data_IF_520444628543
#
_entry.id   IF_520444628543
#
_cell.length_a   1.000
_cell.length_b   1.000
_cell.length_c   1.000
_cell.angle_alpha   90.00
_cell.angle_beta   90.00
_cell.angle_gamma   90.00
#
_symmetry.space_group_name_H-M   'P 1'
#
loop_
_entity.id
_entity.type
_entity.pdbx_description
1 polymer ?
#
# COMPACT_ATOMS: atom_id res chain seq x y z
N UNK A 1 55.74 45.78 -0.95
CA UNK A 1 57.30 45.02 -0.41
C UNK A 1 56.52 43.67 -0.79
N UNK A 2 57.70 43.13 -2.01
CA UNK A 2 57.65 42.33 -2.78
C UNK A 2 58.79 41.03 -2.48
N UNK A 3 58.32 40.46 -1.31
CA UNK A 3 59.25 39.05 -0.56
C UNK A 3 59.66 38.72 -1.67
N UNK A 4 61.02 38.63 -2.29
CA UNK A 4 61.39 37.24 -2.82
C UNK A 4 61.80 36.15 -2.43
N UNK A 5 61.04 34.58 -2.56
CA UNK A 5 61.29 34.03 -1.66
C UNK A 5 62.26 32.99 -2.45
N UNK A 6 63.34 32.79 -1.47
CA UNK A 6 64.39 32.03 -1.91
C UNK A 6 64.29 31.31 -2.96
N UNK A 7 65.15 30.44 -3.94
CA UNK A 7 64.84 29.48 -4.48
C UNK A 7 64.60 27.63 -4.08
N UNK A 8 65.66 27.78 -2.35
CA UNK A 8 65.77 26.86 -1.74
C UNK A 8 64.23 26.54 -1.08
N UNK A 9 63.82 27.81 -0.33
CA UNK A 9 62.33 28.11 0.31
C UNK A 9 61.28 27.58 -0.73
N UNK A 10 61.12 27.94 -1.59
CA UNK A 10 60.24 27.19 -2.74
C UNK A 10 60.10 25.69 -2.87
N UNK A 11 61.34 25.34 -3.05
CA UNK A 11 61.26 23.86 -3.48
C UNK A 11 61.19 23.21 -2.08
N UNK A 12 61.49 23.67 -1.04
CA UNK A 12 60.92 22.99 0.47
C UNK A 12 59.43 22.99 0.31
N UNK A 13 59.03 24.20 -0.02
CA UNK A 13 57.47 24.19 0.29
C UNK A 13 56.96 23.16 -0.74
N UNK A 14 57.33 23.10 -2.10
CA UNK A 14 57.52 22.25 -3.13
C UNK A 14 56.72 20.76 -2.50
N UNK A 15 58.05 20.18 -2.34
CA UNK A 15 58.34 19.49 -1.00
C UNK A 15 57.39 18.74 -0.54
N UNK A 16 57.50 19.55 1.02
CA UNK A 16 56.29 19.14 1.99
C UNK A 16 54.92 19.60 1.24
N UNK A 17 54.32 20.24 0.23
CA UNK A 17 52.90 20.01 -0.21
C UNK A 17 52.48 18.61 -1.15
N UNK A 18 53.81 18.23 -1.54
CA UNK A 18 53.70 17.03 -2.32
C UNK A 18 53.56 15.62 -1.66
N UNK A 19 54.59 15.94 -0.18
CA UNK A 19 54.31 14.69 0.82
C UNK A 19 53.02 14.76 1.56
N UNK A 20 52.76 16.01 1.60
CA UNK A 20 51.15 15.76 2.17
C UNK A 20 50.03 15.48 1.35
N UNK A 21 49.75 15.76 -0.34
CA UNK A 21 49.25 15.45 -1.15
C UNK A 21 49.35 13.97 -0.85
N UNK A 22 50.46 13.24 -1.44
CA UNK A 22 50.56 12.05 -1.87
C UNK A 22 50.41 11.36 -0.14
N UNK A 23 50.18 11.79 1.13
CA UNK A 23 49.88 11.34 2.19
C UNK A 23 48.51 11.13 2.37
N UNK A 24 47.94 12.29 2.05
CA UNK A 24 46.34 12.38 2.32
C UNK A 24 45.91 11.42 0.57
N UNK A 25 46.20 11.10 -0.34
CA UNK A 25 45.74 10.62 -1.57
C UNK A 25 45.75 9.28 -1.02
N UNK A 26 47.16 8.69 -0.30
CA UNK A 26 47.51 7.49 0.10
C UNK A 26 46.38 6.72 1.19
N UNK A 27 46.25 7.78 1.88
CA UNK A 27 44.94 7.26 3.03
C UNK A 27 43.58 7.42 2.86
N UNK A 28 42.99 7.92 1.66
CA UNK A 28 42.17 7.91 0.98
C UNK A 28 41.99 6.59 0.05
N UNK A 29 42.50 6.67 -0.35
CA UNK A 29 43.12 5.14 -1.14
C UNK A 29 43.17 4.01 -0.56
N UNK A 30 43.47 4.13 0.79
CA UNK A 30 43.58 2.91 1.68
C UNK A 30 42.20 2.40 2.18
N UNK A 31 41.42 3.65 2.73
CA UNK A 31 40.54 3.60 3.15
C UNK A 31 39.03 3.04 2.17
N UNK A 32 39.52 3.35 0.71
CA UNK A 32 38.75 3.03 -0.26
C UNK A 32 38.66 1.71 -0.51
N UNK A 33 40.33 1.09 -0.67
CA UNK A 33 40.91 0.07 -0.78
C UNK A 33 39.96 -0.96 0.49
N UNK A 34 40.05 -0.65 1.57
CA UNK A 34 40.07 -1.22 2.90
C UNK A 34 38.26 -1.85 2.75
N UNK A 35 37.16 -0.24 1.96
CA UNK A 35 35.84 -0.99 1.95
C UNK A 35 35.42 -1.66 0.74
N UNK A 36 36.38 -1.74 -0.02
CA UNK A 36 36.21 -2.44 -1.26
C UNK A 36 36.62 -4.13 -0.92
N UNK A 37 37.61 -4.11 -0.09
CA UNK A 37 38.10 -5.60 -0.09
C UNK A 37 37.57 -6.25 0.96
N UNK A 38 36.80 -5.69 2.05
CA UNK A 38 35.66 -5.83 3.17
C UNK A 38 34.75 -6.34 2.36
N UNK A 39 33.67 -5.57 1.16
CA UNK A 39 32.66 -5.85 0.57
C UNK A 39 33.12 -7.37 -0.08
N UNK A 40 34.30 -7.37 -1.00
CA UNK A 40 34.65 -8.14 -1.39
C UNK A 40 34.69 -9.55 -0.64
N UNK A 41 35.31 -9.50 0.58
CA UNK A 41 35.07 -10.89 0.68
C UNK A 41 33.98 -11.70 1.48
N UNK A 42 32.96 -10.41 1.98
CA UNK A 42 31.59 -10.71 2.02
C UNK A 42 30.26 -11.40 1.39
N UNK A 43 30.99 -10.86 0.01
CA UNK A 43 30.15 -11.19 -1.07
C UNK A 43 30.93 -12.56 -1.70
N UNK A 44 32.25 -13.10 -1.38
CA UNK A 44 32.79 -14.30 -1.91
C UNK A 44 32.54 -14.96 -1.39
N UNK A 45 32.12 -14.78 0.15
CA UNK A 45 31.44 -15.96 1.50
C UNK A 45 29.96 -16.87 0.80
N UNK A 46 29.28 -15.20 0.64
CA UNK A 46 27.87 -15.90 0.39
C UNK A 46 28.02 -16.52 -1.15
N UNK A 47 28.91 -16.04 -2.32
CA UNK A 47 28.67 -16.80 -3.38
C UNK A 47 29.28 -18.29 -3.48
N UNK A 48 30.22 -18.10 -2.95
CA UNK A 48 30.57 -19.71 -2.52
C UNK A 48 30.10 -20.70 -1.61
N UNK A 49 28.94 -20.16 -0.59
CA UNK A 49 28.02 -21.17 -0.38
C UNK A 49 27.10 -21.55 -1.34
N UNK A 50 26.90 -20.37 -1.81
CA UNK A 50 25.62 -20.97 -3.27
C UNK A 50 25.96 -21.52 -4.08
N UNK A 51 27.13 -21.49 -4.47
CA UNK A 51 28.20 -22.65 -5.59
C UNK A 51 28.43 -23.80 -5.13
N UNK A 52 28.48 -23.99 -3.66
CA UNK A 52 28.53 -25.15 -2.72
C UNK A 52 27.46 -26.09 -2.66
N UNK A 53 26.08 -25.02 -2.88
CA UNK A 53 24.51 -25.73 -2.99
C UNK A 53 24.44 -26.17 -4.29
N UNK A 54 24.46 -25.34 -5.01
CA UNK A 54 24.22 -25.42 -6.76
C UNK A 54 25.25 -26.70 -7.31
N UNK A 55 26.33 -27.27 -6.70
CA UNK A 55 27.05 -28.20 -7.14
C UNK A 55 26.34 -29.51 -6.26
N UNK A 56 26.10 -29.13 -5.17
CA UNK A 56 25.17 -30.58 -4.72
C UNK A 56 24.15 -31.00 -5.02
N UNK A 57 23.29 -29.75 -5.35
CA UNK A 57 22.09 -29.99 -6.28
C UNK A 57 21.85 -30.49 -7.25
N UNK A 58 22.92 -30.02 -8.37
CA UNK A 58 22.93 -30.05 -10.02
C UNK A 58 23.58 -31.60 -9.96
N UNK A 59 24.43 -32.33 -8.65
CA UNK A 59 24.91 -33.48 -8.75
C UNK A 59 24.51 -34.73 -8.49
N UNK A 60 23.12 -34.06 -7.73
CA UNK A 60 21.98 -35.36 -6.88
C UNK A 60 20.93 -35.13 -7.18
N UNK A 61 20.13 -34.26 -7.46
CA UNK A 61 18.76 -33.96 -7.67
C UNK A 61 18.13 -34.87 -8.64
N UNK A 62 17.08 -35.91 -8.39
CA UNK A 62 16.37 -36.41 -9.31
C UNK A 62 15.64 -35.90 -10.35
N UNK A 63 15.31 -34.63 -10.05
CA UNK A 63 14.68 -33.46 -11.04
C UNK A 63 15.43 -33.12 -12.21
N UNK A 64 14.99 -32.51 -13.34
CA UNK A 64 15.60 -31.40 -13.95
C UNK A 64 14.96 -30.09 -13.52
N UNK A 65 16.20 -29.05 -13.54
CA UNK A 65 16.31 -27.71 -12.51
C UNK A 65 15.70 -27.02 -14.27
N UNK A 66 14.69 -25.83 -13.56
CA UNK A 66 13.92 -25.40 -14.50
C UNK A 66 15.38 -23.64 -14.18
N UNK A 67 16.29 -23.44 -14.80
CA UNK A 67 16.97 -22.54 -14.41
C UNK A 67 16.53 -20.98 -14.53
N UNK A 68 15.38 -20.70 -15.04
CA UNK A 68 14.35 -19.54 -14.84
C UNK A 68 13.67 -19.36 -13.75
N UNK A 69 13.51 -20.64 -13.07
CA UNK A 69 11.99 -20.75 -11.78
C UNK A 69 13.50 -20.17 -10.51
N UNK A 70 14.28 -21.13 -11.10
CA UNK A 70 15.15 -20.97 -9.67
C UNK A 70 16.54 -19.84 -9.50
N UNK A 71 16.07 -19.10 -10.68
CA UNK A 71 16.84 -17.56 -10.93
C UNK A 71 16.26 -16.80 -9.97
N UNK A 72 14.79 -16.74 -10.63
CA UNK A 72 13.60 -15.92 -9.79
C UNK A 72 13.29 -16.28 -8.20
N UNK A 73 13.53 -17.72 -8.00
CA UNK A 73 13.25 -17.80 -6.39
C UNK A 73 14.71 -17.76 -5.82
N UNK A 74 15.95 -17.83 -6.28
CA UNK A 74 16.87 -17.43 -5.73
C UNK A 74 17.05 -15.52 -5.36
N UNK A 75 16.32 -14.93 -6.25
CA UNK A 75 16.36 -13.59 -5.97
C UNK A 75 15.47 -13.07 -5.25
N UNK A 76 14.39 -13.80 -4.85
CA UNK A 76 13.22 -13.76 -3.80
C UNK A 76 13.65 -13.97 -2.91
N UNK A 77 14.29 -15.16 -2.83
CA UNK A 77 15.12 -15.59 -1.11
C UNK A 77 15.93 -14.68 -0.57
N UNK A 78 17.06 -14.05 -1.68
CA UNK A 78 17.85 -13.00 -1.07
C UNK A 78 17.29 -11.68 -0.32
N UNK A 79 15.94 -11.10 -1.39
CA UNK A 79 14.97 -10.30 -0.28
C UNK A 79 14.51 -10.62 0.55
N UNK A 80 13.91 -11.42 1.42
CA UNK A 80 13.11 -12.38 1.81
C UNK A 80 14.93 -12.30 3.23
N UNK A 81 15.60 -13.37 2.82
CA UNK A 81 17.07 -12.59 3.74
C UNK A 81 17.86 -11.50 4.07
N UNK A 82 17.38 -10.36 3.74
CA UNK A 82 17.60 -8.96 3.94
C UNK A 82 16.69 -8.24 5.38
N UNK A 83 15.70 -9.19 5.59
CA UNK A 83 14.59 -8.58 6.89
C UNK A 83 13.56 -7.42 6.34
N UNK A 84 13.71 -7.00 5.21
CA UNK A 84 13.09 -6.03 5.01
C UNK A 84 11.37 -6.80 4.12
N UNK A 85 10.33 -6.22 5.23
CA UNK A 85 9.24 -7.41 5.06
C UNK A 85 8.57 -6.65 3.76
N UNK A 86 9.09 -5.38 3.37
CA UNK A 86 8.13 -4.65 2.08
C UNK A 86 9.37 -4.83 1.17
N UNK A 87 10.31 -5.66 1.09
CA UNK A 87 11.09 -5.78 -0.31
C UNK A 87 10.65 -6.72 -1.04
N UNK A 88 10.44 -6.20 -2.31
CA UNK A 88 9.79 -7.36 -3.47
C UNK A 88 10.75 -7.75 -4.57
N UNK A 89 10.58 -9.05 -5.19
CA UNK A 89 11.16 -9.66 -6.16
C UNK A 89 9.86 -9.46 -7.66
N UNK A 90 10.23 -9.25 -8.45
CA UNK A 90 8.93 -9.20 -9.09
C UNK A 90 9.52 -10.00 -10.66
N UNK A 91 9.09 -11.09 -11.19
CA UNK A 91 9.26 -11.58 -12.57
C UNK A 91 9.01 -10.67 -13.48
N UNK A 92 9.64 -11.30 -14.79
CA UNK A 92 9.24 -9.45 -15.98
C UNK A 92 7.77 -9.69 -16.18
N UNK A 93 7.19 -11.00 -16.37
CA UNK A 93 5.44 -10.76 -15.97
C UNK A 93 5.08 -10.00 -15.04
N UNK A 94 5.52 -10.70 -13.92
CA UNK A 94 4.39 -9.36 -12.77
C UNK A 94 5.20 -8.24 -12.30
N UNK A 95 6.21 -7.90 -13.07
CA UNK A 95 6.55 -6.28 -13.59
C UNK A 95 6.12 -5.51 -14.32
N UNK A 96 5.62 -6.09 -15.61
CA UNK A 96 5.05 -5.72 -16.52
C UNK A 96 3.22 -5.71 -15.95
N UNK A 97 2.73 -6.03 -14.73
CA UNK A 97 1.42 -6.01 -14.45
C UNK A 97 1.07 -5.08 -13.40
N UNK A 98 2.66 -4.95 -12.59
CA UNK A 98 2.58 -3.81 -11.62
C UNK A 98 3.00 -2.14 -12.62
N UNK A 99 3.85 -2.51 -13.55
CA UNK A 99 3.54 -1.00 -14.69
C UNK A 99 2.19 -0.90 -15.08
N UNK A 100 1.46 -2.46 -15.66
CA UNK A 100 -0.14 -1.63 -15.93
C UNK A 100 -1.24 -1.24 -14.96
N UNK A 101 -0.61 -1.67 -13.63
CA UNK A 101 -1.93 -1.26 -12.45
C UNK A 101 -1.59 0.17 -12.23
N UNK A 102 -0.15 0.35 -12.36
CA UNK A 102 -0.14 1.68 -11.83
C UNK A 102 -0.52 2.81 -13.00
N UNK A 103 -0.56 2.67 -14.03
CA UNK A 103 -1.09 3.28 -15.24
C UNK A 103 -2.47 3.28 -15.28
N UNK A 104 -2.85 2.54 -14.30
CA UNK A 104 -5.08 2.66 -14.19
C UNK A 104 -5.26 1.67 -15.13
N UNK A 105 -4.58 0.77 -15.66
CA UNK A 105 -4.53 -0.38 -16.82
C UNK A 105 -4.82 -2.02 -16.16
N UNK A 106 -5.82 -2.25 -15.72
CA UNK A 106 -5.88 -3.51 -15.26
C UNK A 106 -5.81 -4.65 -16.48
N UNK A 107 -5.55 -5.55 -16.62
CA UNK A 107 -5.57 -6.89 -17.24
C UNK A 107 -6.20 -8.04 -17.26
N UNK A 108 -7.64 -8.42 -17.53
CA UNK A 108 -8.44 -10.07 -17.09
C UNK A 108 -9.90 -9.78 -17.92
N UNK A 109 -10.61 -10.41 -16.86
CA UNK A 109 -12.40 -10.17 -17.20
C UNK A 109 -12.98 -8.86 -16.69
N UNK A 110 -11.88 -8.12 -15.34
CA UNK A 110 -12.57 -7.02 -14.84
C UNK A 110 -13.51 -7.32 -13.55
N UNK A 111 -13.12 -8.37 -12.65
CA UNK A 111 -14.11 -8.42 -11.44
C UNK A 111 -13.12 -8.18 -10.05
N UNK A 112 -14.01 -7.95 -8.90
CA UNK A 112 -13.38 -7.91 -7.51
C UNK A 112 -14.04 -8.88 -7.20
N UNK A 113 -13.46 -10.24 -6.13
CA UNK A 113 -13.80 -11.52 -5.90
C UNK A 113 -13.63 -10.82 -4.26
N UNK A 114 -14.90 -11.81 -3.07
CA UNK A 114 -14.41 -12.31 -1.69
C UNK A 114 -15.04 -13.17 -1.53
N UNK A 115 -14.29 -14.63 -0.61
CA UNK A 115 -15.28 -15.66 -0.73
C UNK A 115 -16.52 -15.70 0.26
N UNK A 116 -17.51 -15.81 -0.04
CA UNK A 116 -18.51 -16.17 1.25
C UNK A 116 -18.55 -17.16 1.97
N UNK A 117 -19.71 -17.50 2.72
CA UNK A 117 -19.73 -18.40 3.47
C UNK A 117 -20.59 -20.04 2.47
N UNK A 118 -20.90 -19.80 1.31
CA UNK A 118 -21.14 -20.63 0.46
C UNK A 118 -19.94 -21.61 0.18
N UNK A 119 -18.48 -20.89 0.36
CA UNK A 119 -17.24 -21.51 0.05
C UNK A 119 -16.98 -21.24 -1.75
N UNK A 120 -17.95 -19.73 -2.30
CA UNK A 120 -17.60 -19.45 -3.70
C UNK A 120 -17.30 -17.99 -3.94
N UNK A 121 -16.92 -17.45 -4.77
CA UNK A 121 -16.38 -16.21 -4.98
C UNK A 121 -17.61 -15.30 -4.92
N UNK A 122 -17.91 -14.17 -4.17
CA UNK A 122 -19.36 -13.41 -4.39
C UNK A 122 -18.44 -12.01 -5.40
N UNK A 123 -18.74 -11.44 -6.50
CA UNK A 123 -18.72 -10.63 -6.85
C UNK A 123 -18.75 -9.34 -6.78
N UNK A 124 -17.98 -8.69 -5.72
CA UNK A 124 -18.13 -7.37 -4.95
C UNK A 124 -17.67 -5.83 -5.89
N UNK A 125 -17.15 -5.99 -7.18
CA UNK A 125 -16.79 -4.74 -7.97
C UNK A 125 -16.80 -5.48 -9.16
N UNK A 126 -17.50 -4.79 -10.29
CA UNK A 126 -17.63 -5.40 -11.63
C UNK A 126 -17.23 -3.77 -12.42
N UNK A 127 -15.69 -4.11 -13.37
CA UNK A 127 -15.37 -2.62 -14.10
C UNK A 127 -16.32 -2.31 -15.01
N UNK A 128 -16.13 -0.63 -15.38
CA UNK A 128 -16.64 -0.47 -16.36
C UNK A 128 -15.78 -0.91 -17.74
N UNK A 129 -16.69 -0.99 -18.75
CA UNK A 129 -15.76 -1.35 -20.04
C UNK A 129 -14.84 -2.90 -20.03
N UNK A 130 -14.92 -3.43 -18.96
CA UNK A 130 -14.60 -5.10 -18.87
C UNK A 130 -15.22 -5.63 -19.55
N UNK A 131 -14.58 -6.97 -19.98
CA UNK A 131 -15.48 -8.18 -20.32
C UNK A 131 -16.35 -9.29 -19.63
N UNK A 132 -16.45 -8.85 -18.45
CA UNK A 132 -17.19 -8.94 -17.27
C UNK A 132 -18.16 -8.41 -17.14
N UNK A 133 -18.47 -7.29 -17.55
CA UNK A 133 -19.42 -5.85 -17.79
C UNK A 133 -20.37 -6.57 -19.06
N UNK A 134 -19.50 -6.86 -19.62
CA UNK A 134 -20.16 -7.08 -21.35
C UNK A 134 -20.61 -8.15 -21.41
N UNK A 135 -20.41 -9.36 -20.68
CA UNK A 135 -21.04 -10.31 -20.23
C UNK A 135 -21.98 -10.63 -19.12
N UNK A 136 -22.30 -9.52 -18.94
CA UNK A 136 -23.67 -9.18 -18.15
C UNK A 136 -23.30 -9.65 -16.02
N UNK A 137 -22.14 -9.84 -15.96
CA UNK A 137 -21.72 -10.20 -14.81
C UNK A 137 -22.16 -8.96 -14.00
N UNK A 138 -22.54 -9.55 -12.53
CA UNK A 138 -23.16 -8.45 -11.81
C UNK A 138 -22.40 -8.08 -10.71
N UNK A 139 -22.52 -7.31 -9.62
CA UNK A 139 -22.27 -7.36 -8.51
C UNK A 139 -23.23 -7.96 -7.69
N UNK A 140 -22.89 -8.84 -6.75
CA UNK A 140 -23.71 -9.84 -6.32
C UNK A 140 -23.95 -11.31 -6.44
N UNK A 141 -23.40 -11.35 -7.89
CA UNK A 141 -23.33 -12.97 -8.86
C UNK A 141 -22.47 -13.56 -7.79
N UNK A 142 -22.37 -14.68 -8.29
CA UNK A 142 -21.16 -15.93 -7.54
C UNK A 142 -20.43 -16.57 -8.78
N UNK A 143 -19.39 -16.11 -8.70
CA UNK A 143 -18.38 -17.63 -9.78
C UNK A 143 -18.10 -18.43 -9.15
N UNK A 144 -18.39 -19.36 -9.63
CA UNK A 144 -18.66 -21.15 -9.36
C UNK A 144 -17.49 -21.68 -9.84
N UNK A 145 -17.36 -21.70 -11.29
CA UNK A 145 -16.43 -22.32 -11.94
C UNK A 145 -15.23 -20.99 -12.53
N UNK A 146 -14.16 -21.86 -12.82
CA UNK A 146 -13.10 -20.96 -13.18
C UNK A 146 -12.30 -22.37 -14.79
N UNK A 147 -12.05 -22.05 -16.20
CA UNK A 147 -11.91 -22.91 -16.64
C UNK A 147 -12.00 -24.77 -16.27
N UNK A 148 -13.67 -24.53 -15.96
CA UNK A 148 -14.21 -25.85 -15.80
C UNK A 148 -13.54 -26.41 -13.82
N UNK A 149 -12.91 -25.46 -13.52
CA UNK A 149 -12.57 -25.65 -12.09
C UNK A 149 -13.42 -25.44 -11.08
N UNK A 150 -14.08 -26.14 -10.00
CA UNK A 150 -14.78 -25.56 -8.58
C UNK A 150 -13.85 -24.61 -8.32
N UNK A 151 -14.75 -23.76 -7.98
CA UNK A 151 -14.10 -22.27 -7.08
C UNK A 151 -13.73 -22.97 -5.80
N UNK A 152 -14.77 -23.94 -4.89
CA UNK A 152 -14.81 -24.43 -3.77
C UNK A 152 -13.46 -25.29 -3.76
N UNK A 153 -12.69 -25.79 -4.95
CA UNK A 153 -11.69 -26.58 -4.69
C UNK A 153 -10.51 -25.83 -4.99
N UNK A 154 -10.44 -24.05 -4.71
CA UNK A 154 -9.05 -23.61 -5.12
C UNK A 154 -8.81 -23.40 -3.81
N UNK A 155 -7.68 -22.61 -3.47
CA UNK A 155 -7.10 -22.24 -2.28
C UNK A 155 -7.41 -20.76 -2.24
N UNK A 156 -8.82 -20.60 -2.11
CA UNK A 156 -8.75 -18.58 -1.48
C UNK A 156 -8.94 -17.95 -2.91
N UNK A 157 -9.37 -16.61 -2.37
CA UNK A 157 -9.99 -15.93 -3.70
C UNK A 157 -8.95 -15.03 -4.51
N UNK A 158 -7.65 -15.11 -3.93
CA UNK A 158 -7.01 -14.80 -4.61
C UNK A 158 -6.12 -15.87 -5.86
N UNK A 159 -6.49 -16.95 -5.88
CA UNK A 159 -6.14 -17.89 -6.64
C UNK A 159 -7.02 -18.20 -7.79
N UNK A 160 -8.29 -17.88 -7.32
CA UNK A 160 -8.98 -17.50 -8.70
C UNK A 160 -9.10 -16.10 -9.12
N UNK A 161 -8.86 -15.17 -8.62
CA UNK A 161 -9.01 -13.97 -8.83
C UNK A 161 -6.95 -13.83 -9.85
N UNK A 162 -6.40 -14.28 -9.47
CA UNK A 162 -5.31 -14.63 -10.73
C UNK A 162 -5.50 -15.70 -11.62
N UNK A 163 -6.69 -16.42 -11.72
CA UNK A 163 -7.00 -17.24 -13.20
C UNK A 163 -7.82 -16.32 -13.75
N UNK A 164 -8.64 -15.73 -13.28
CA UNK A 164 -8.79 -14.36 -13.54
C UNK A 164 -8.53 -13.44 -14.90
N UNK A 165 -6.91 -13.43 -14.45
CA UNK A 165 -6.27 -12.23 -15.14
C UNK A 165 -5.25 -13.03 -16.25
N UNK A 166 -5.00 -12.71 -17.13
CA UNK A 166 -4.71 -13.22 -18.35
C UNK A 166 -3.93 -12.09 -19.08
N UNK A 167 -3.00 -12.25 -20.13
CA UNK A 167 -2.71 -11.60 -21.34
C UNK A 167 -3.97 -10.85 -22.23
N UNK A 168 -4.06 -9.89 -22.63
CA UNK A 168 -4.85 -9.55 -23.66
C UNK A 168 -4.88 -10.09 -24.76
N UNK A 169 -6.37 -10.87 -25.28
CA UNK A 169 -6.80 -11.37 -26.27
C UNK A 169 -6.73 -13.09 -26.27
N UNK A 170 -6.34 -13.16 -25.03
CA UNK A 170 -6.53 -14.83 -24.40
C UNK A 170 -7.37 -14.53 -23.82
N UNK A 171 -8.34 -15.83 -23.50
CA UNK A 171 -9.65 -16.16 -23.23
C UNK A 171 -9.88 -17.14 -21.71
N UNK A 172 -10.74 -16.89 -21.10
CA UNK A 172 -11.05 -17.77 -20.00
C UNK A 172 -12.27 -18.36 -19.99
N UNK A 173 -12.57 -19.00 -19.43
CA UNK A 173 -13.83 -20.10 -19.26
C UNK A 173 -14.83 -19.48 -17.86
N UNK A 174 -15.76 -18.70 -17.45
CA UNK A 174 -16.56 -18.44 -16.07
C UNK A 174 -17.87 -19.08 -16.32
N UNK A 175 -17.78 -19.61 -15.30
CA UNK A 175 -19.37 -19.95 -14.67
C UNK A 175 -19.59 -19.41 -13.49
N UNK A 176 -21.03 -18.72 -13.55
CA UNK A 176 -21.34 -17.63 -12.61
C UNK A 176 -23.12 -17.87 -12.20
N UNK A 177 -23.05 -17.86 -11.05
CA UNK A 177 -24.69 -17.98 -10.97
C UNK A 177 -25.41 -16.32 -10.33
N UNK A 178 -26.24 -15.20 -10.72
CA UNK A 178 -26.51 -14.63 -10.51
C UNK A 178 -27.62 -14.66 -9.40
N UNK A 179 -28.37 -13.37 -9.21
CA UNK A 179 -29.01 -13.13 -8.20
C UNK A 179 -30.34 -13.94 -8.04
N UNK A 180 -30.91 -14.65 -8.85
CA UNK A 180 -32.13 -15.42 -8.97
C UNK A 180 -31.35 -16.38 -9.36
N UNK A 181 -29.81 -17.17 -8.90
CA UNK A 181 -29.58 -18.72 -8.74
C UNK A 181 -29.60 -18.99 -10.20
N UNK A 182 -29.77 -18.66 -11.50
CA UNK A 182 -29.52 -18.60 -13.08
C UNK A 182 -28.11 -18.73 -13.08
N UNK A 183 -27.44 -20.20 -13.64
CA UNK A 183 -26.57 -20.78 -14.12
C UNK A 183 -26.29 -20.33 -15.41
N UNK A 184 -24.83 -19.40 -15.41
CA UNK A 184 -24.13 -18.61 -16.96
C UNK A 184 -23.35 -19.17 -16.54
N UNK A 185 -22.69 -19.54 -17.99
CA UNK A 185 -21.24 -19.88 -19.02
C UNK A 185 -20.77 -18.98 -19.78
N UNK A 186 -19.64 -18.32 -19.93
CA UNK A 186 -18.91 -18.22 -20.91
C UNK A 186 -17.94 -17.83 -21.16
N UNK A 187 -16.88 -17.83 -22.31
CA UNK A 187 -15.49 -17.52 -22.31
C UNK A 187 -15.78 -15.93 -22.73
N UNK A 188 -14.55 -15.73 -21.51
CA UNK A 188 -14.00 -14.18 -21.36
C UNK A 188 -13.31 -13.65 -22.38
N UNK A 189 -13.07 -13.11 -23.67
CA UNK A 189 -11.54 -12.90 -23.60
C UNK A 189 -10.89 -11.32 -22.44
N UNK A 190 -9.63 -11.43 -21.99
CA UNK A 190 -9.27 -10.96 -21.32
C UNK A 190 -8.56 -9.83 -22.13
N UNK A 191 -8.82 -8.46 -21.89
CA UNK A 191 -9.12 -7.15 -22.07
C UNK A 191 -8.40 -6.12 -20.83
N UNK A 192 -7.62 -5.43 -21.36
CA UNK A 192 -7.48 -3.81 -20.88
C UNK A 192 -8.89 -3.60 -20.46
N UNK A 193 -8.81 -3.23 -19.04
CA UNK A 193 -9.94 -2.40 -18.59
C UNK A 193 -9.28 -0.71 -17.76
N UNK A 194 -10.38 0.44 -17.80
CA UNK A 194 -9.85 1.32 -16.40
C UNK A 194 -10.16 1.21 -15.01
N UNK A 195 -9.49 0.88 -14.29
CA UNK A 195 -10.23 0.55 -13.13
C UNK A 195 -10.03 2.45 -12.20
N UNK A 196 -11.54 2.23 -12.01
CA UNK A 196 -12.00 3.62 -11.39
C UNK A 196 -11.32 3.57 -9.83
N UNK A 197 -10.49 4.32 -9.05
CA UNK A 197 -9.97 4.62 -8.26
C UNK A 197 -10.71 5.15 -7.11
N UNK A 198 -11.98 5.92 -7.75
CA UNK A 198 -12.83 6.85 -6.52
C UNK A 198 -14.00 6.63 -7.24
N UNK A 199 -15.10 6.00 -6.17
CA UNK A 199 -16.70 6.23 -6.21
C UNK A 199 -16.89 7.04 -5.55
N UNK A 200 -18.17 7.58 -5.90
CA UNK A 200 -18.66 8.58 -5.34
C UNK A 200 -20.36 9.21 -5.27
N UNK A 201 -20.61 9.58 -4.16
CA UNK A 201 -22.26 8.94 -3.97
C UNK A 201 -23.14 10.25 -3.00
N UNK A 202 -23.76 11.11 -3.32
CA UNK A 202 -24.14 12.00 -2.02
C UNK A 202 -25.74 11.42 -1.78
N UNK A 203 -25.20 11.04 0.08
CA UNK A 203 -26.09 10.33 0.54
C UNK A 203 -27.41 11.17 1.39
N UNK A 204 -28.11 10.63 2.00
CA UNK A 204 -29.02 11.49 3.17
C UNK A 204 -28.13 12.36 3.98
N UNK A 205 -29.45 13.68 3.90
CA UNK A 205 -28.47 14.80 4.50
C UNK A 205 -27.25 15.50 3.81
N UNK A 206 -27.22 15.68 2.44
CA UNK A 206 -26.04 16.18 2.16
C UNK A 206 -24.77 16.02 2.05
N UNK A 207 -24.66 14.68 2.88
CA UNK A 207 -23.33 14.25 3.26
C UNK A 207 -22.53 13.48 1.86
N UNK A 208 -21.47 14.35 1.21
CA UNK A 208 -21.05 13.72 0.27
C UNK A 208 -20.27 12.17 0.30
N UNK A 209 -20.26 10.98 0.00
CA UNK A 209 -19.31 9.95 0.12
C UNK A 209 -18.29 9.81 -0.59
N UNK A 210 -17.28 9.47 -0.76
CA UNK A 210 -16.22 8.98 -1.29
C UNK A 210 -15.42 8.36 -1.05
N UNK A 211 -15.39 6.74 -1.68
CA UNK A 211 -14.31 5.89 -1.65
C UNK A 211 -13.35 6.19 -2.44
N UNK A 212 -11.95 5.98 -2.02
CA UNK A 212 -10.55 5.95 -2.54
C UNK A 212 -10.25 4.55 -2.45
N UNK A 213 -10.35 3.51 -3.35
CA UNK A 213 -10.01 2.53 -3.68
C UNK A 213 -8.22 2.21 -3.24
N UNK A 214 -7.20 3.14 -3.85
CA UNK A 214 -6.16 3.10 -4.39
C UNK A 214 -5.58 4.45 -4.71
N UNK A 215 -4.23 4.81 -4.81
CA UNK A 215 -3.67 6.12 -4.91
C UNK A 215 -2.91 5.34 -6.59
N UNK A 216 -3.11 5.95 -7.53
CA UNK A 216 -2.50 5.70 -9.07
C UNK A 216 -2.59 6.62 -9.70
N UNK A 217 -2.35 6.77 -11.07
CA UNK A 217 -2.29 8.25 -12.08
C UNK A 217 -3.56 8.64 -12.58
N UNK A 218 -4.89 8.02 -12.22
CA UNK A 218 -6.14 8.34 -12.35
C UNK A 218 -6.47 9.16 -11.56
N UNK A 219 -6.46 8.96 -9.97
CA UNK A 219 -7.03 9.13 -8.85
C UNK A 219 -7.31 10.29 -8.77
N UNK A 220 -5.98 11.03 -9.00
CA UNK A 220 -6.22 12.62 -8.57
C UNK A 220 -7.16 13.16 -9.45
N UNK A 221 -7.66 13.11 -10.53
CA UNK A 221 -8.58 13.65 -11.97
C UNK A 221 -10.17 13.08 -11.23
N UNK A 222 -10.35 11.83 -10.63
CA UNK A 222 -11.18 11.06 -10.29
C UNK A 222 -11.67 11.59 -9.24
N UNK A 223 -10.87 11.96 -8.10
CA UNK A 223 -11.15 12.68 -6.67
C UNK A 223 -11.54 14.19 -7.65
N UNK A 224 -11.25 14.68 -7.97
CA UNK A 224 -11.01 16.20 -8.79
C UNK A 224 -12.76 16.10 -9.03
N UNK A 225 -13.02 15.47 -9.76
CA UNK A 225 -14.32 15.53 -10.51
C UNK A 225 -15.58 15.10 -9.35
N UNK A 226 -15.48 14.22 -8.82
CA UNK A 226 -15.88 13.73 -7.53
C UNK A 226 -16.79 14.72 -6.82
N UNK A 227 -15.13 15.56 -6.14
CA UNK A 227 -15.46 16.61 -5.22
C UNK A 227 -15.97 18.33 -6.05
N UNK A 228 -15.90 18.27 -7.46
CA UNK A 228 -16.73 19.25 -7.84
C UNK A 228 -18.27 18.44 -7.88
N UNK A 229 -18.67 17.51 -8.20
CA UNK A 229 -20.02 16.99 -8.46
C UNK A 229 -20.73 17.12 -7.36
N UNK A 230 -19.99 16.57 -6.27
CA UNK A 230 -20.66 16.60 -4.92
C UNK A 230 -20.83 18.30 -4.40
N UNK A 231 -19.93 18.99 -4.52
CA UNK A 231 -20.10 20.54 -4.20
C UNK A 231 -21.36 20.74 -4.79
N UNK A 232 -21.19 20.71 -6.32
CA UNK A 232 -22.92 21.25 -6.95
C UNK A 232 -23.59 20.80 -6.96
N UNK A 233 -23.65 19.17 -6.36
CA UNK A 233 -24.89 18.65 -5.90
C UNK A 233 -25.33 18.94 -4.29
N UNK A 234 -24.81 19.66 -3.54
CA UNK A 234 -25.49 20.48 -2.51
C UNK A 234 -24.59 19.91 -1.50
N UNK A 235 -23.29 18.68 -1.56
CA UNK A 235 -22.98 18.29 -0.13
C UNK A 235 -22.17 19.52 0.79
N UNK A 236 -22.66 19.36 2.35
CA UNK A 236 -21.98 20.01 3.35
C UNK A 236 -21.48 19.46 4.02
N UNK A 237 -21.00 17.98 3.61
CA UNK A 237 -19.96 17.57 4.36
C UNK A 237 -19.36 16.52 3.48
N UNK A 238 -18.09 16.17 4.04
CA UNK A 238 -17.05 14.91 3.13
C UNK A 238 -17.17 14.10 3.95
N UNK A 239 -16.89 12.56 3.36
CA UNK A 239 -16.84 11.46 4.21
C UNK A 239 -15.87 10.74 3.02
N UNK A 240 -14.60 10.60 3.65
CA UNK A 240 -13.51 9.88 2.67
C UNK A 240 -13.51 8.05 3.00
N UNK A 241 -13.91 7.76 2.60
CA UNK A 241 -13.93 5.92 2.66
C UNK A 241 -12.26 5.52 2.43
N UNK A 242 -11.81 4.99 3.28
CA UNK A 242 -9.93 4.35 2.74
C UNK A 242 -9.79 3.29 3.47
N UNK A 243 -10.83 2.22 3.93
CA UNK A 243 -11.27 1.24 4.28
C UNK A 243 -10.53 0.22 3.20
N UNK A 244 -9.37 -0.47 4.05
CA UNK A 244 -8.89 -1.91 2.77
C UNK A 244 -8.14 -0.79 1.28
N UNK A 245 -8.18 0.43 1.90
CA UNK A 245 -7.01 1.09 0.75
C UNK A 245 -5.39 1.09 1.54
N UNK A 246 -4.77 -0.01 0.68
CA UNK A 246 -3.25 -0.74 1.21
C UNK A 246 -2.26 0.71 0.56
N UNK A 247 -2.65 2.15 -0.08
CA UNK A 247 -1.83 3.11 -0.26
C UNK A 247 -1.80 3.30 -2.20
N UNK A 248 -0.86 3.68 -2.39
CA UNK A 248 -0.31 3.56 -3.77
C UNK A 248 0.52 4.24 -4.14
N UNK A 249 0.32 4.80 -5.19
CA UNK A 249 1.75 5.82 -5.49
C UNK A 249 1.52 7.48 -4.33
N UNK A 250 2.56 7.33 -4.30
CA UNK A 250 2.91 8.58 -3.17
C UNK A 250 2.90 9.87 -3.70
N UNK A 251 2.98 10.05 -4.82
CA UNK A 251 3.04 11.21 -5.46
C UNK A 251 1.73 11.77 -5.67
N UNK A 252 0.67 10.53 -6.12
CA UNK A 252 -1.02 10.91 -6.83
C UNK A 252 -1.32 11.33 -5.07
N UNK A 253 -0.97 9.97 -4.43
CA UNK A 253 -1.63 10.73 -2.54
C UNK A 253 -1.65 12.24 -2.35
N UNK A 254 -0.25 12.97 -2.78
CA UNK A 254 0.20 14.40 -2.38
C UNK A 254 -1.00 14.85 -3.32
N UNK A 255 -0.89 15.04 -4.70
CA UNK A 255 -1.80 15.98 -5.31
C UNK A 255 -3.26 15.66 -5.13
N UNK A 256 -3.62 14.02 -4.50
CA UNK A 256 -5.35 14.43 -3.68
C UNK A 256 -5.44 15.23 -2.58
N UNK A 257 -4.40 15.44 -1.93
CA UNK A 257 -4.14 15.81 -0.32
C UNK A 257 -4.23 17.42 -1.41
N UNK A 258 -3.35 17.49 -1.80
CA UNK A 258 -3.14 19.44 -2.55
C UNK A 258 -5.22 20.06 -2.90
N UNK A 259 -5.66 18.82 -3.46
CA UNK A 259 -7.16 19.42 -3.47
C UNK A 259 -8.08 19.89 -2.91
N UNK A 260 -7.60 19.30 -1.44
CA UNK A 260 -8.46 19.72 -0.29
C UNK A 260 -7.86 20.56 1.05
N UNK A 261 -6.68 20.49 1.13
CA UNK A 261 -6.33 21.27 2.26
C UNK A 261 -5.60 22.49 1.97
N UNK A 262 -5.71 23.03 3.03
CA UNK A 262 -5.03 24.50 2.88
C UNK A 262 -3.39 24.05 3.08
N UNK A 263 -3.31 25.60 2.64
CA UNK A 263 -1.44 25.86 2.08
C UNK A 263 -0.93 24.98 3.53
N UNK A 264 -0.18 24.28 3.36
CA UNK A 264 1.18 23.33 4.65
C UNK A 264 1.88 22.33 4.27
N UNK A 265 2.99 21.96 4.91
CA UNK A 265 3.61 20.54 4.41
C UNK A 265 2.81 19.39 4.49
N UNK A 266 3.20 18.30 3.98
CA UNK A 266 2.55 17.27 3.53
C UNK A 266 3.09 15.93 4.13
N UNK A 267 4.70 15.68 3.61
CA UNK A 267 5.49 14.63 3.92
C UNK A 267 6.74 14.82 3.39
N UNK A 268 7.94 14.29 4.52
CA UNK A 268 9.29 13.90 3.99
C UNK A 268 9.58 12.66 4.11
N UNK A 269 10.56 12.54 3.25
CA UNK A 269 11.17 10.83 3.43
C UNK A 269 12.36 11.12 4.47
N UNK A 270 12.77 9.89 5.49
CA UNK A 270 14.18 10.45 6.41
C UNK A 270 14.26 9.10 5.83
N UNK A 271 15.90 9.33 5.34
CA UNK A 271 17.06 7.92 5.11
C UNK A 271 17.35 7.61 6.32
N UNK A 272 18.24 6.43 5.90
CA UNK A 272 18.85 5.34 7.10
C UNK A 272 20.16 6.32 7.82
N UNK A 273 20.36 7.41 7.28
CA UNK A 273 21.43 8.15 7.98
C UNK A 273 20.63 9.38 8.73
N UNK A 274 18.94 9.62 8.71
CA UNK A 274 18.58 10.66 9.38
C UNK A 274 18.43 12.13 8.54
N UNK A 275 18.49 11.64 7.22
CA UNK A 275 18.75 13.29 6.70
C UNK A 275 17.37 13.12 6.15
N UNK A 276 16.62 14.22 6.10
CA UNK A 276 15.17 14.36 5.46
C UNK A 276 15.10 15.40 4.79
N UNK A 277 14.05 14.67 3.26
CA UNK A 277 14.14 14.99 1.85
C UNK A 277 12.14 15.82 2.14
N UNK A 278 11.93 16.62 1.41
CA UNK A 278 10.66 17.50 1.80
C UNK A 278 9.93 16.44 0.23
N UNK A 279 8.70 15.50 0.48
CA UNK A 279 7.97 14.97 -0.36
C UNK A 279 7.26 15.86 -1.41
N UNK A 280 6.41 16.75 0.07
CA UNK A 280 5.31 17.50 -0.82
C UNK A 280 4.89 18.78 -0.08
N UNK A 281 4.01 19.37 -0.62
CA UNK A 281 3.49 20.68 0.37
C UNK A 281 1.94 21.07 -0.20
N UNK A 282 0.68 21.26 0.33
CA UNK A 282 -0.15 21.74 0.00
C UNK A 282 -0.15 22.87 -0.35
N UNK A 283 -0.92 23.58 -1.34
CA UNK A 283 -0.63 25.31 -2.16
C UNK A 283 -1.62 25.85 -1.71
N UNK A 284 -3.01 24.82 -0.75
CA UNK A 284 -4.01 25.63 -0.50
C UNK A 284 -4.93 26.68 -1.62
N UNK A 285 -4.61 26.17 -2.86
CA UNK A 285 -5.70 26.77 -3.87
C UNK A 285 -6.68 26.34 -4.00
N UNK A 286 -6.73 25.31 -3.70
CA UNK A 286 -8.08 23.90 -3.57
C UNK A 286 -8.77 24.04 -2.32
N UNK A 287 -8.44 24.57 -1.37
CA UNK A 287 -8.48 24.06 0.16
C UNK A 287 -10.38 23.84 0.25
N UNK A 288 -10.48 22.81 0.66
CA UNK A 288 -12.12 22.65 1.14
C UNK A 288 -12.87 23.01 2.12
N UNK A 289 -13.55 24.07 2.56
CA UNK A 289 -14.13 24.26 3.68
C UNK A 289 -15.40 23.85 4.39
N UNK A 290 -15.63 22.39 3.67
CA UNK A 290 -16.33 21.46 4.88
C UNK A 290 -16.02 20.84 5.24
N UNK A 291 -16.73 20.47 6.60
CA UNK A 291 -16.21 19.20 7.65
C UNK A 291 -15.84 18.26 6.95
N UNK A 292 -14.63 17.58 7.30
CA UNK A 292 -14.38 16.06 6.77
C UNK A 292 -14.26 14.90 7.90
N UNK A 293 -14.53 14.21 7.11
CA UNK A 293 -14.16 12.69 8.32
C UNK A 293 -13.61 11.57 7.27
N UNK A 294 -12.52 10.98 7.64
CA UNK A 294 -11.73 9.79 6.86
C UNK A 294 -12.74 8.70 7.69
N UNK A 295 -12.79 7.93 7.11
CA UNK A 295 -13.36 6.17 7.53
C UNK A 295 -11.79 5.22 7.22
N UNK A 296 -11.65 4.69 8.17
CA UNK A 296 -10.30 3.87 8.43
C UNK A 296 -10.57 2.66 8.96
N UNK A 297 -9.37 1.36 8.43
CA UNK A 297 -9.61 -0.01 9.01
C UNK A 297 -8.07 -0.46 9.29
N UNK A 298 -8.17 -1.14 9.57
CA UNK A 298 -6.98 -2.10 9.84
C UNK A 298 -5.97 -2.26 8.71
N UNK A 299 -6.49 -2.14 7.41
CA UNK A 299 -5.96 -2.29 6.15
C UNK A 299 -5.70 -1.09 5.48
N UNK A 300 -6.05 0.07 5.75
CA UNK A 300 -5.87 1.65 5.71
C UNK A 300 -4.35 1.43 5.88
N UNK A 301 -2.99 2.14 4.72
CA UNK A 301 -1.78 1.47 4.69
C UNK A 301 -1.14 2.66 4.00
N UNK A 302 0.01 3.26 4.38
CA UNK A 302 1.37 3.57 3.65
C UNK A 302 0.37 4.81 3.15
N UNK A 303 0.58 5.65 1.66
CA UNK A 303 -0.32 6.55 1.04
C UNK A 303 -1.61 6.99 1.38
N UNK A 304 -2.50 6.03 1.76
CA UNK A 304 -3.89 6.13 2.57
C UNK A 304 -4.03 7.01 4.18
N UNK A 305 -2.68 6.08 4.74
CA UNK A 305 -2.67 7.01 6.15
C UNK A 305 -1.80 8.31 6.10
N UNK A 306 -1.00 8.85 5.25
CA UNK A 306 -0.53 10.08 4.89
C UNK A 306 -1.95 10.63 4.69
N UNK A 307 -3.09 10.69 3.47
CA UNK A 307 -3.82 11.27 3.18
C UNK A 307 -4.63 11.51 4.20
N UNK A 308 -5.24 10.18 5.03
CA UNK A 308 -5.88 10.34 6.42
C UNK A 308 -5.05 11.34 7.81
N UNK A 309 -4.03 11.54 7.74
CA UNK A 309 -3.22 12.08 8.62
C UNK A 309 -2.98 13.49 8.34
N UNK A 310 -2.96 13.84 6.96
CA UNK A 310 -2.99 15.49 6.00
C UNK A 310 -4.11 15.82 6.57
N UNK A 311 -4.98 15.49 6.53
CA UNK A 311 -6.54 16.13 6.08
C UNK A 311 -7.31 16.27 8.36
N UNK A 312 -6.23 15.09 9.05
CA UNK A 312 -6.78 15.49 10.20
C UNK A 312 -5.92 16.54 10.87
N UNK A 313 -4.56 16.40 10.52
CA UNK A 313 -3.60 17.67 10.47
C UNK A 313 -4.49 19.26 9.82
N UNK A 314 -4.44 19.21 8.69
CA UNK A 314 -4.73 20.37 7.95
C UNK A 314 -6.21 20.87 8.08
N UNK A 315 -6.50 20.50 7.89
CA UNK A 315 -8.13 20.76 7.67
C UNK A 315 -9.13 20.40 8.94
N UNK A 316 -8.32 19.47 9.84
CA UNK A 316 -9.31 19.31 11.06
C UNK A 316 -10.49 18.15 10.77
N UNK A 317 -10.29 17.04 9.94
CA UNK A 317 -11.02 16.20 9.78
C UNK A 317 -10.67 15.02 10.73
N UNK A 318 -12.01 14.20 11.11
CA UNK A 318 -12.45 13.46 12.13
C UNK A 318 -11.81 11.74 11.45
N UNK A 319 -10.93 11.00 12.56
CA UNK A 319 -10.96 9.34 11.64
C UNK A 319 -11.94 8.95 12.45
N UNK A 320 -12.50 7.97 11.57
CA UNK A 320 -13.74 7.20 12.17
C UNK A 320 -13.67 5.40 12.06
N UNK A 321 -13.57 4.52 12.45
CA UNK A 321 -13.28 3.26 12.33
C UNK A 321 -12.37 2.69 13.56
N UNK A 322 -11.22 2.23 12.88
CA UNK A 322 -10.52 1.37 13.69
C UNK A 322 -8.49 1.72 13.31
N UNK A 323 -7.95 1.40 14.40
CA UNK A 323 -6.89 2.02 13.70
C UNK A 323 -6.60 1.61 12.57
N UNK A 324 -5.05 2.24 11.73
CA UNK A 324 -4.51 1.57 10.58
C UNK A 324 -3.81 0.63 10.79
N UNK A 325 -3.14 0.46 9.58
CA UNK A 325 -1.98 -0.66 9.93
C UNK A 325 -0.93 -0.26 10.12
N UNK A 326 0.28 1.13 9.80
CA UNK A 326 1.09 1.80 10.40
C UNK A 326 2.68 0.87 9.52
N UNK A 327 2.01 1.48 8.20
CA UNK A 327 3.20 1.29 6.98
C UNK A 327 3.61 2.86 6.62
N UNK A 328 4.36 2.88 7.51
CA UNK A 328 5.34 4.35 7.32
C UNK A 328 6.37 4.29 6.53
N UNK A 329 6.52 3.38 5.68
CA UNK A 329 7.40 3.00 5.07
C UNK A 329 7.94 3.20 3.62
N UNK A 330 9.03 3.95 3.29
CA UNK A 330 8.95 4.61 1.10
C UNK A 330 9.82 3.12 0.88
N UNK A 331 9.07 2.60 -0.22
CA UNK A 331 9.83 1.80 -1.20
C UNK A 331 10.32 2.48 -2.16
N UNK A 332 11.39 2.02 -2.95
CA UNK A 332 12.19 2.68 -4.00
C UNK A 332 11.22 2.15 -4.88
N UNK A 333 11.47 3.16 -6.21
CA UNK A 333 10.90 2.50 -7.50
C UNK A 333 11.48 1.51 -8.47
N UNK A 334 10.57 0.44 -8.87
CA UNK A 334 11.17 -0.60 -9.55
C UNK A 334 12.43 -0.63 -10.09
N UNK A 335 13.43 -1.45 -9.47
CA UNK A 335 14.80 -1.21 -10.29
C UNK A 335 14.55 -2.21 -10.67
N UNK A 336 14.52 -1.86 -12.49
CA UNK A 336 14.66 -3.42 -13.60
C UNK A 336 15.75 -3.68 -14.07
N UNK A 337 15.68 -4.98 -13.59
CA UNK A 337 17.17 -5.96 -13.83
C UNK A 337 17.32 -6.35 -15.38
N UNK A 338 18.47 -6.78 -15.96
CA UNK A 338 18.83 -7.29 -17.19
C UNK A 338 17.61 -7.90 -17.95
N UNK A 339 17.19 -8.98 -17.13
CA UNK A 339 16.42 -9.94 -17.33
C UNK A 339 14.84 -9.71 -18.06
N UNK A 340 14.81 -8.48 -17.60
CA UNK A 340 12.90 -7.67 -17.33
C UNK A 340 12.56 -7.88 -16.02
N UNK A 341 13.07 -8.84 -15.27
CA UNK A 341 12.28 -8.34 -14.00
C UNK A 341 12.93 -7.08 -13.16
N UNK A 342 12.13 -7.31 -11.68
CA UNK A 342 12.51 -5.62 -11.14
C UNK A 342 12.23 -6.21 -9.74
N UNK A 343 13.02 -5.19 -8.52
CA UNK A 343 13.52 -5.37 -7.61
C UNK A 343 13.28 -3.88 -6.93
N UNK A 344 12.51 -4.12 -5.48
CA UNK A 344 11.67 -2.71 -5.14
C UNK A 344 12.25 -3.26 -3.59
N UNK A 345 12.60 -2.22 -2.86
CA UNK A 345 13.64 -2.20 -1.49
C UNK A 345 12.94 -1.43 -0.39
N UNK A 346 13.16 -0.94 0.79
CA UNK A 346 13.04 0.11 1.47
C UNK A 346 13.51 0.74 1.52
N UNK A 347 13.91 2.45 0.97
CA UNK A 347 14.54 3.42 1.33
C UNK A 347 14.71 4.31 2.13
N UNK A 348 13.59 4.70 2.71
CA UNK A 348 13.71 5.72 3.37
C UNK A 348 11.70 5.61 4.80
N UNK A 349 12.16 6.12 5.79
CA UNK A 349 10.41 6.43 6.83
C UNK A 349 10.14 7.41 6.20
N UNK A 350 8.37 7.27 5.57
CA UNK A 350 7.61 8.57 5.51
C UNK A 350 7.07 9.38 6.85
N UNK A 351 7.81 10.26 6.57
CA UNK A 351 7.06 11.06 7.47
C UNK A 351 6.03 11.83 7.52
N UNK A 352 5.44 12.77 8.58
CA UNK A 352 3.40 13.42 8.06
C UNK A 352 4.36 14.96 8.02
N UNK A 353 3.92 15.63 7.57
CA UNK A 353 3.98 17.35 7.62
C UNK A 353 4.54 17.37 8.75
N UNK A 354 3.87 17.42 10.04
CA UNK A 354 4.77 17.66 11.39
C UNK A 354 5.30 16.96 12.22
N UNK A 355 6.13 16.18 11.15
CA UNK A 355 7.38 15.17 11.25
C UNK A 355 6.95 14.14 12.21
N UNK A 356 5.66 13.79 12.59
CA UNK A 356 5.27 12.77 13.01
C UNK A 356 5.56 11.19 11.70
N UNK A 357 5.28 10.03 12.54
CA UNK A 357 5.72 8.87 11.97
C UNK A 357 4.45 7.91 12.53
N UNK A 358 4.17 6.89 11.77
CA UNK A 358 2.40 5.99 11.97
C UNK A 358 3.29 4.51 11.82
N UNK A 359 4.68 4.80 11.82
CA UNK A 359 5.65 3.59 10.77
C UNK A 359 5.51 2.34 12.76
N UNK A 360 4.45 1.04 12.23
CA UNK A 360 4.55 0.31 13.07
C UNK A 360 3.46 0.02 14.44
N UNK A 361 2.69 1.47 14.25
CA UNK A 361 2.08 1.72 15.35
C UNK A 361 -0.01 2.14 14.93
N UNK A 362 0.38 3.05 13.29
CA UNK A 362 -1.10 3.03 12.68
C UNK A 362 -1.54 4.99 13.58
N UNK A 363 -2.51 5.03 12.66
CA UNK A 363 -3.14 6.24 13.02
C UNK A 363 -4.63 5.77 14.18
N UNK A 364 -4.53 6.17 15.08
CA UNK A 364 -5.57 6.08 15.64
C UNK A 364 -6.35 6.86 15.80
N UNK A 365 -7.98 6.10 15.43
CA UNK A 365 -8.98 6.88 15.50
C UNK A 365 -10.10 8.08 16.32
N UNK A 366 -10.12 8.72 16.35
CA UNK A 366 -10.94 9.84 16.80
C UNK A 366 -12.09 9.09 17.40
N UNK A 367 -12.93 8.66 16.29
CA UNK A 367 -14.13 7.79 16.44
C UNK A 367 -14.21 6.19 16.41
N UNK A 368 -14.25 5.21 17.10
CA UNK A 368 -13.78 3.99 17.32
C UNK A 368 -15.26 3.72 17.05
N UNK A 369 -15.05 2.48 15.84
CA UNK A 369 -16.27 1.87 15.33
C UNK A 369 -15.95 0.32 14.70
N UNK A 370 -15.75 -0.72 15.61
CA UNK A 370 -15.15 -1.90 15.10
C UNK A 370 -16.46 -2.57 14.48
N UNK A 371 -16.09 -3.49 14.07
CA UNK A 371 -17.43 -4.48 13.31
C UNK A 371 -17.70 -5.04 14.39
N UNK A 372 -19.15 -5.93 14.99
CA UNK A 372 -19.49 -7.02 15.61
C UNK A 372 -19.15 -8.10 14.58
N UNK A 373 -18.96 -9.39 15.03
CA UNK A 373 -18.81 -10.74 14.93
C UNK A 373 -20.25 -10.86 13.41
N UNK A 374 -21.42 -10.62 13.95
CA UNK A 374 -22.25 -10.79 12.85
C UNK A 374 -22.36 -9.43 11.79
N UNK A 375 -21.54 -8.43 11.83
CA UNK A 375 -21.43 -7.65 11.17
C UNK A 375 -20.18 -7.56 10.23
N UNK A 376 -19.17 -8.49 10.48
CA UNK A 376 -18.55 -8.92 9.76
C UNK A 376 -18.62 -10.21 9.14
N UNK A 377 -19.57 -10.97 8.99
CA UNK A 377 -20.10 -11.92 8.34
C UNK A 377 -20.83 -11.48 7.15
N UNK A 378 -21.55 -10.15 7.31
CA UNK A 378 -22.55 -9.69 6.89
C UNK A 378 -21.99 -8.30 5.61
N UNK A 379 -20.31 -8.25 5.84
CA UNK A 379 -19.90 -7.20 5.57
C UNK A 379 -20.17 -7.10 4.36
N UNK A 380 -19.82 -8.18 3.17
CA UNK A 380 -19.92 -7.66 1.88
C UNK A 380 -21.47 -7.54 1.35
N UNK A 381 -21.99 -7.71 2.12
CA UNK A 381 -23.91 -7.40 1.55
C UNK A 381 -24.24 -6.37 2.32
N UNK A 382 -23.29 -5.25 2.66
CA UNK A 382 -23.85 -3.29 3.24
C UNK A 382 -23.97 -3.05 1.69
N UNK A 383 -24.97 -2.33 2.32
CA UNK A 383 -24.79 -1.18 1.37
C UNK A 383 -24.56 0.20 1.56
N UNK A 384 -24.29 1.50 1.07
CA UNK A 384 -24.07 2.64 1.77
C UNK A 384 -25.12 3.05 2.75
N UNK A 385 -26.08 2.58 2.51
CA UNK A 385 -27.32 3.12 3.89
C UNK A 385 -27.27 1.95 5.01
N UNK A 386 -26.82 0.84 4.65
CA UNK A 386 -26.96 -0.46 5.82
C UNK A 386 -25.53 -0.36 6.83
N UNK A 387 -24.37 -0.14 6.10
CA UNK A 387 -23.33 -0.37 6.37
C UNK A 387 -23.16 0.53 7.84
N UNK A 388 -22.84 -0.02 8.86
CA UNK A 388 -22.66 0.93 10.19
C UNK A 388 -21.62 1.50 10.52
N UNK A 389 -20.42 1.36 10.17
CA UNK A 389 -19.13 2.15 9.46
C UNK A 389 -19.79 3.18 8.81
N UNK A 390 -20.17 3.20 7.63
CA UNK A 390 -20.81 4.36 6.94
C UNK A 390 -21.44 5.34 7.41
N UNK A 391 -22.64 4.54 8.63
CA UNK A 391 -23.24 5.07 9.37
C UNK A 391 -23.06 6.42 10.62
N UNK A 392 -22.00 5.63 10.72
CA UNK A 392 -20.87 6.31 12.15
C UNK A 392 -20.22 7.40 11.68
N UNK A 393 -19.81 7.46 10.53
CA UNK A 393 -19.34 8.14 9.39
C UNK A 393 -19.89 9.60 9.38
N UNK A 394 -21.28 9.42 8.57
CA UNK A 394 -22.12 10.38 8.27
C UNK A 394 -22.40 10.75 9.22
N UNK A 395 -23.21 10.17 10.05
CA UNK A 395 -23.15 10.85 11.56
C UNK A 395 -22.49 11.72 12.37
N UNK A 396 -21.04 11.22 12.25
CA UNK A 396 -19.87 12.13 12.88
C UNK A 396 -19.98 13.72 11.39
N UNK A 397 -20.08 13.80 10.58
CA UNK A 397 -19.82 14.38 9.69
C UNK A 397 -20.71 15.71 9.99
N UNK A 398 -22.35 15.04 9.96
CA UNK A 398 -23.54 16.07 10.41
C UNK A 398 -23.06 16.50 11.41
N UNK A 399 -22.96 15.99 12.40
CA UNK A 399 -22.36 16.97 14.12
C UNK A 399 -21.65 17.85 13.69
N UNK A 400 -20.14 17.33 13.02
CA UNK A 400 -19.32 18.66 12.46
C UNK A 400 -20.32 19.70 11.99
N UNK A 401 -21.01 19.37 11.14
CA UNK A 401 -21.51 20.81 10.19
C UNK A 401 -22.42 21.42 11.32
N UNK A 402 -22.89 20.73 11.83
CA UNK A 402 -24.40 21.50 13.15
C UNK A 402 -23.44 22.06 13.37
N UNK A 403 -22.22 22.16 14.08
CA UNK A 403 -21.35 22.67 15.13
C UNK A 403 -20.69 24.30 14.10
N UNK A 404 -20.85 23.87 13.01
CA UNK A 404 -20.34 25.97 12.16
C UNK A 404 -21.08 26.30 12.25
N UNK A 405 -22.39 25.88 11.62
CA UNK A 405 -23.39 27.09 12.01
C UNK A 405 -24.01 27.79 13.10
N UNK A 406 -23.28 27.45 14.20
CA UNK A 406 -23.55 27.94 15.38
C UNK A 406 -22.09 28.85 15.74
N UNK A 407 -21.08 29.18 15.40
CA UNK A 407 -20.19 29.55 15.05
C UNK A 407 -19.62 30.94 14.85
N UNK A 408 -20.82 32.25 15.23
CA UNK A 408 -20.90 33.32 14.84
C UNK A 408 -20.61 34.08 16.29
N UNK A 409 -20.20 33.72 17.79
CA UNK A 409 -19.87 34.22 18.70
C UNK A 409 -19.27 33.11 19.88
N UNK A 410 -17.93 33.11 20.42
CA UNK A 410 -17.15 32.43 21.30
C UNK A 410 -17.50 32.84 22.48
N UNK A 411 -17.97 31.78 23.22
CA UNK A 411 -18.28 31.91 24.41
C UNK A 411 -17.37 30.66 25.22
N UNK A 412 -16.85 31.04 25.55
CA UNK A 412 -16.07 29.63 26.78
C UNK A 412 -17.02 29.99 27.75
N UNK A 413 -17.87 29.20 27.96
CA UNK A 413 -18.27 28.50 29.40
C UNK A 413 -17.59 27.69 29.86
N UNK A 414 -16.39 27.89 30.73
CA UNK A 414 -16.15 27.31 32.14
C UNK A 414 -17.01 26.86 32.74
N UNK A 415 -17.34 25.77 32.92
CA UNK A 415 -17.79 25.53 34.28
C UNK A 415 -16.94 23.87 35.29
N UNK A 416 -15.85 24.18 35.62
CA UNK A 416 -15.43 24.15 37.05
C UNK A 416 -16.36 23.10 37.99
N UNK A 417 -16.62 22.34 38.32
CA UNK A 417 -17.44 21.73 39.92
C UNK A 417 -16.15 20.73 40.26
N UNK A 418 -15.32 21.05 41.56
CA UNK A 418 -14.22 20.10 42.13
C UNK A 418 -15.05 19.65 43.50
N UNK A 419 -14.24 18.64 43.69
CA UNK A 419 -14.09 17.69 45.34
C UNK A 419 -15.01 16.12 45.02
N UNK A 420 -14.11 15.47 45.81
CA UNK A 420 -12.67 15.40 46.43
C UNK A 420 -12.59 14.13 46.83
N UNK A 421 -10.98 13.30 47.96
CA UNK A 421 -10.91 12.47 48.20
C UNK A 421 -10.90 11.18 47.82
N UNK A 422 -9.56 10.73 47.47
CA UNK A 422 -9.14 9.70 48.30
C UNK A 422 -8.96 7.99 48.84
N UNK A 423 -7.79 8.15 48.29
CA UNK A 423 -6.92 6.84 48.79
C UNK A 423 -6.42 5.82 47.80
N UNK A 424 -4.96 5.74 48.17
CA UNK A 424 -3.97 4.62 48.15
C UNK A 424 -4.48 3.37 47.48
N UNK A 425 -4.37 2.41 46.33
CA UNK A 425 -3.57 1.03 46.88
C UNK A 425 -2.79 0.71 45.25
N UNK A 426 -1.51 0.35 46.10
CA UNK A 426 -0.42 -0.08 44.99
C UNK A 426 -1.00 -2.14 45.10
N UNK A 427 -0.71 -2.22 43.40
CA UNK A 427 -1.15 -3.40 43.20
C UNK A 427 -0.06 -3.60 41.89
N UNK A 428 1.63 -3.83 41.93
CA UNK A 428 2.15 -4.10 41.14
C UNK A 428 1.87 -4.94 39.67
N UNK A 429 2.72 -4.59 38.57
CA UNK A 429 2.74 -4.82 37.34
C UNK A 429 3.44 -6.14 37.21
N UNK A 430 2.89 -7.25 36.39
CA UNK A 430 3.86 -8.23 35.75
C UNK A 430 3.10 -8.30 34.10
N UNK A 431 4.45 -8.20 33.39
CA UNK A 431 4.53 -8.64 32.51
C UNK A 431 4.21 -9.48 31.73
N UNK A 432 3.00 -9.97 30.58
CA UNK A 432 2.99 -10.48 29.54
C UNK A 432 3.23 -9.43 28.25
N UNK A 433 4.14 -9.85 27.30
CA UNK A 433 3.92 -9.67 26.29
C UNK A 433 4.99 -10.14 25.28
N UNK A 434 4.07 -11.56 24.67
CA UNK A 434 5.37 -11.81 23.84
C UNK A 434 4.46 -12.86 22.91
N UNK A 435 3.31 -12.88 21.78
CA UNK A 435 2.50 -13.89 21.73
C UNK A 435 1.83 -13.83 20.36
N UNK A 436 2.23 -12.50 19.60
CA UNK A 436 0.96 -12.35 18.56
C UNK A 436 1.89 -11.76 17.34
N UNK A 437 3.48 -11.84 17.21
CA UNK A 437 3.78 -11.39 15.91
C UNK A 437 3.95 -12.48 15.13
N UNK A 438 3.85 -13.47 15.48
CA UNK A 438 4.30 -14.91 14.46
C UNK A 438 3.46 -14.96 13.76
N UNK A 439 2.09 -14.68 13.74
CA UNK A 439 0.66 -15.29 13.20
C UNK A 439 0.59 -14.43 11.56
N UNK A 440 0.96 -13.69 11.38
CA UNK A 440 1.13 -12.51 10.45
C UNK A 440 2.27 -12.87 9.23
N UNK A 441 3.09 -13.61 9.93
CA UNK A 441 4.50 -13.92 9.09
C UNK A 441 4.29 -15.46 7.67
N UNK A 442 3.35 -16.51 8.74
CA UNK A 442 2.91 -17.11 8.20
C UNK A 442 1.96 -17.49 7.42
N UNK A 443 0.96 -16.52 7.42
CA UNK A 443 0.34 -16.32 6.54
C UNK A 443 0.51 -15.63 5.02
N UNK A 444 1.59 -14.64 5.17
CA UNK A 444 2.27 -14.07 3.85
C UNK A 444 3.57 -15.15 2.92
N UNK A 445 3.81 -16.29 3.55
CA UNK A 445 4.84 -17.48 3.48
C UNK A 445 3.60 -18.69 2.94
N UNK A 446 2.74 -18.28 3.43
CA UNK A 446 1.74 -19.51 2.49
C UNK A 446 1.38 -18.98 1.35
N UNK A 447 0.65 -17.87 0.73
CA UNK A 447 0.73 -17.30 0.04
C UNK A 447 1.79 -17.31 -1.25
N UNK A 448 2.88 -17.21 -0.81
CA UNK A 448 3.89 -17.72 -1.91
C UNK A 448 4.12 -18.99 -1.79
N UNK A 449 3.51 -19.44 -1.05
CA UNK A 449 4.04 -21.28 -1.44
C UNK A 449 2.48 -21.56 -2.49
N UNK A 450 1.58 -21.45 -2.43
CA UNK A 450 0.14 -21.20 -3.18
C UNK A 450 0.83 -21.17 -4.10
N UNK A 451 1.07 -20.06 -4.80
CA UNK A 451 1.33 -19.26 -5.60
C UNK A 451 2.50 -19.89 -7.16
N UNK A 452 3.82 -20.74 -6.38
CA UNK A 452 4.02 -21.78 -6.65
C UNK A 452 3.49 -22.97 -6.65
N UNK A 453 3.03 -23.50 -6.06
CA UNK A 453 2.39 -24.67 -6.40
C UNK A 453 1.04 -25.43 -7.90
N UNK A 454 0.50 -23.77 -7.91
CA UNK A 454 -0.50 -23.56 -9.38
C UNK A 454 0.43 -23.45 -10.32
N UNK A 455 1.54 -23.23 -10.19
CA UNK A 455 3.07 -23.04 -11.58
C UNK A 455 3.47 -24.26 -12.32
N UNK A 456 3.29 -24.99 -10.52
CA UNK A 456 3.39 -27.03 -10.90
C UNK A 456 2.60 -27.37 -12.22
N UNK A 457 1.35 -26.95 -11.35
CA UNK A 457 0.11 -27.82 -11.77
C UNK A 457 0.04 -27.87 -13.40
N UNK A 458 0.20 -26.24 -13.91
CA UNK A 458 0.05 -25.99 -14.96
C UNK A 458 1.28 -26.52 -15.82
N UNK A 459 2.54 -26.93 -15.79
CA UNK A 459 3.45 -27.33 -16.67
C UNK A 459 3.70 -29.09 -16.46
N UNK A 460 3.03 -29.39 -15.51
CA UNK A 460 2.88 -31.25 -15.69
C UNK A 460 1.75 -31.82 -16.73
N UNK A 461 0.34 -30.66 -17.33
CA UNK A 461 -0.48 -31.29 -17.80
C UNK A 461 -0.35 -31.12 -19.32
N UNK A 462 0.83 -30.49 -20.10
CA UNK A 462 1.35 -30.42 -21.15
C UNK A 462 2.81 -31.31 -21.47
N UNK A 463 3.06 -32.52 -21.35
CA UNK A 463 3.30 -33.55 -22.11
C UNK A 463 2.88 -35.00 -22.09
#
# INVERSE_FOLDING_TARGET
MNRKISLGMAVTIVILAMTVTFSITMLLAMRLFDSTVSSVKEKESMYNKLAEVDRYVRGNDYYDIDETVLYDRLSAGYLLGTGDKYARYYTASAYTDLINVQNGTLLGIGVELAIDQSGYAKVTKVYTDSPAQEAGIKVGDYITAVDGNDVKSMSGVETVQTRLRGESGTSVNVTWLDSEASEHNADLTHSGYTATTVDSALLQDSVGYIKIWQFDGTTPSELDYALRSLTASGATSLVFDLRDNGGGILEDAISCIDLITPEGTLAYAEDKYGNRTLLGSSTGESAIALPLVCLVNGNTASAAELFASSLRTLSGARLVGTTTMGKGTIQSSPQRLSDGSAVVVTVAKLLCGDGSCFDGTGLTVDVERSLTADEQTSYYDFTLDTDPQIQRAVSTAQQLSGTTTVGGVNEATSSAAAEDAGADSEVSVESESAAESEAVSESEAASFEASSEAAESAASSNS
#
